data_IF_806769523610
#
_entry.id   IF_806769523610
#
_cell.length_a   1.000
_cell.length_b   1.000
_cell.length_c   1.000
_cell.angle_alpha   90.00
_cell.angle_beta   90.00
_cell.angle_gamma   90.00
#
_symmetry.space_group_name_H-M   'P 1'
#
loop_
_entity.id
_entity.type
_entity.pdbx_description
1 polymer ?
#
# COMPACT_ATOMS: atom_id res chain seq x y z
N UNK A 1 32.53 5.52 -1.08
CA UNK A 1 31.49 4.70 -0.01
C UNK A 1 31.17 4.97 0.89
N UNK A 2 29.93 5.48 1.39
CA UNK A 2 28.88 4.10 1.49
C UNK A 2 27.32 5.05 1.81
N UNK A 3 26.43 3.80 1.44
CA UNK A 3 25.79 3.34 1.98
C UNK A 3 25.06 3.68 3.66
N UNK A 4 23.54 3.48 3.78
CA UNK A 4 22.43 3.13 3.17
C UNK A 4 21.50 4.05 4.34
N UNK A 5 20.83 4.30 3.52
CA UNK A 5 19.18 4.32 4.47
C UNK A 5 18.57 5.20 5.29
N UNK A 6 17.66 5.36 6.21
CA UNK A 6 17.55 5.89 7.69
C UNK A 6 16.76 7.28 7.10
N UNK A 7 15.25 7.23 6.68
CA UNK A 7 14.31 7.98 6.52
C UNK A 7 13.54 7.59 6.39
N UNK A 8 13.00 6.54 6.02
CA UNK A 8 12.06 5.66 7.09
C UNK A 8 10.69 6.54 6.90
N UNK A 9 9.69 6.70 5.80
CA UNK A 9 8.44 7.17 5.75
C UNK A 9 8.25 6.57 3.87
N UNK A 10 7.59 6.05 3.67
CA UNK A 10 6.93 5.55 2.45
C UNK A 10 5.88 6.68 2.46
N UNK A 11 6.02 7.73 2.50
CA UNK A 11 5.39 8.78 2.56
C UNK A 11 3.94 8.16 2.93
N UNK A 12 3.30 8.32 4.07
CA UNK A 12 1.90 7.56 4.03
C UNK A 12 1.36 8.82 3.95
N UNK A 13 0.40 8.68 3.24
CA UNK A 13 -0.61 6.94 2.99
C UNK A 13 0.21 6.29 1.47
N UNK A 14 1.01 5.81 1.79
CA UNK A 14 1.88 4.77 0.43
C UNK A 14 1.21 5.10 -0.50
N UNK A 15 1.95 5.60 -2.15
CA UNK A 15 1.70 5.49 -3.37
C UNK A 15 1.45 3.92 -3.84
N UNK A 16 0.42 3.17 -4.76
CA UNK A 16 0.12 2.45 -5.89
C UNK A 16 1.35 2.57 -6.27
N UNK A 17 2.34 3.21 -6.62
CA UNK A 17 3.42 3.23 -7.84
C UNK A 17 4.77 3.66 -7.42
N UNK A 18 5.25 3.50 -5.64
CA UNK A 18 6.00 3.76 -5.32
C UNK A 18 6.81 2.34 -4.92
N UNK A 19 7.90 2.04 -5.00
CA UNK A 19 9.05 1.23 -4.97
C UNK A 19 9.25 1.01 -3.53
N UNK A 20 9.16 1.36 -2.56
CA UNK A 20 9.69 1.43 -0.94
C UNK A 20 9.29 -0.06 -0.74
N UNK A 21 9.80 -1.02 -0.31
CA UNK A 21 9.60 -2.30 0.16
C UNK A 21 8.30 -2.36 0.96
N UNK A 22 8.26 -1.48 1.80
CA UNK A 22 6.88 -1.57 2.65
C UNK A 22 5.39 -1.63 2.06
N UNK A 23 5.23 -0.37 0.98
CA UNK A 23 4.70 -0.51 0.48
C UNK A 23 4.14 -1.41 -0.55
N UNK A 24 5.15 -1.79 -1.09
CA UNK A 24 5.07 -2.92 -2.28
C UNK A 24 4.57 -4.01 -1.66
N UNK A 25 5.32 -4.60 -0.43
CA UNK A 25 4.52 -5.50 0.38
C UNK A 25 3.19 -5.19 0.89
N UNK A 26 2.92 -3.86 1.44
CA UNK A 26 1.61 -3.14 1.58
C UNK A 26 0.26 -3.75 0.43
N UNK A 27 0.90 -3.45 -1.38
CA UNK A 27 -0.02 -3.35 -2.11
C UNK A 27 0.18 -4.57 -2.69
N UNK A 28 1.23 -5.46 -2.36
CA UNK A 28 1.58 -6.75 -3.08
C UNK A 28 0.04 -7.47 -2.14
N UNK A 29 0.06 -7.35 -0.95
CA UNK A 29 -1.09 -8.62 0.02
C UNK A 29 -2.24 -7.96 -0.21
N UNK A 30 -2.37 -6.20 -0.32
CA UNK A 30 -4.11 -6.09 -0.84
C UNK A 30 -4.46 -6.51 -2.40
N UNK A 31 -3.61 -6.70 -3.49
CA UNK A 31 -3.57 -7.24 -4.70
C UNK A 31 -4.58 -9.00 -4.02
N UNK A 32 -3.12 -9.55 -3.57
CA UNK A 32 -3.25 -10.80 -3.16
C UNK A 32 -4.54 -11.80 -2.85
N UNK A 33 -5.35 -10.56 -1.25
CA UNK A 33 -6.33 -10.75 -0.97
C UNK A 33 -7.46 -9.98 -1.18
N UNK A 34 -7.42 -9.74 -2.47
CA UNK A 34 -8.53 -9.11 -3.59
C UNK A 34 -9.43 -7.84 -3.13
N UNK A 35 -8.18 -7.03 -2.16
CA UNK A 35 -9.12 -5.78 -1.98
C UNK A 35 -8.12 -4.61 -2.59
N UNK A 36 -7.46 -5.00 -3.73
CA UNK A 36 -7.20 -3.54 -4.63
C UNK A 36 -6.28 -4.21 -5.80
N UNK A 37 -7.38 -3.48 -7.12
CA UNK A 37 -6.96 -3.77 -8.28
C UNK A 37 -6.04 -3.49 -9.29
N UNK A 38 -4.55 -3.48 -9.85
CA UNK A 38 -3.93 -2.34 -10.80
C UNK A 38 -4.77 -1.12 -11.87
N UNK A 39 -5.45 -2.05 -12.34
CA UNK A 39 -6.75 -1.29 -12.96
C UNK A 39 -8.01 -0.25 -12.56
N UNK A 40 -8.43 -1.17 -11.31
CA UNK A 40 -9.54 -0.64 -11.44
C UNK A 40 -9.78 0.43 -9.67
N UNK A 41 -8.46 0.11 -9.28
CA UNK A 41 -8.73 0.52 -7.79
C UNK A 41 -8.86 -0.48 -6.43
N UNK A 42 -9.18 0.41 -5.53
CA UNK A 42 -10.36 -0.44 -4.35
C UNK A 42 -11.48 -1.36 -4.52
N UNK A 43 -11.75 -2.42 -4.46
CA UNK A 43 -12.52 -3.46 -4.60
C UNK A 43 -13.45 -2.82 -3.72
N UNK A 44 -14.89 -3.22 -3.86
CA UNK A 44 -16.10 -2.84 -2.45
C UNK A 44 -15.39 -3.64 -1.42
N UNK A 45 -14.45 -4.42 -0.77
CA UNK A 45 -14.27 -5.19 -0.30
C UNK A 45 -13.06 -4.87 0.11
N UNK A 46 -12.48 -4.05 -0.71
CA UNK A 46 -11.03 -3.00 -0.20
C UNK A 46 -11.97 -1.85 0.62
N UNK A 47 -12.48 -1.13 -0.12
CA UNK A 47 -12.91 0.11 0.37
C UNK A 47 -13.94 0.31 1.98
N UNK A 48 -14.45 -0.80 2.00
CA UNK A 48 -15.19 -1.62 3.09
C UNK A 48 -14.18 -1.85 4.60
N UNK A 49 -13.43 -1.84 4.40
CA UNK A 49 -12.35 -2.15 5.10
C UNK A 49 -11.25 -1.15 5.50
N UNK A 50 -11.49 -0.45 4.65
CA UNK A 50 -10.75 0.86 5.02
C UNK A 50 -11.76 2.26 5.57
N UNK A 51 -13.09 2.43 5.25
CA UNK A 51 -14.04 2.75 5.75
C UNK A 51 -14.22 2.63 7.64
N UNK A 52 -14.04 1.06 7.62
CA UNK A 52 -14.83 0.23 8.70
C UNK A 52 -13.49 0.79 9.67
N UNK A 53 -12.41 1.12 9.38
CA UNK A 53 -10.93 1.67 9.65
C UNK A 53 -10.50 3.40 10.17
N UNK A 54 -11.43 3.87 9.23
CA UNK A 54 -11.61 5.30 9.58
C UNK A 54 -12.94 6.02 11.08
N UNK A 55 -12.86 4.54 11.62
CA UNK A 55 -13.74 5.31 13.41
C UNK A 55 -12.71 5.36 14.55
#
# INVERSE_FOLDING_TARGET
MTDTGENDDCGQPCPPDTDCEECVRYWARMRDEGYWKDITGWTDKGLREIIKGAK
#
